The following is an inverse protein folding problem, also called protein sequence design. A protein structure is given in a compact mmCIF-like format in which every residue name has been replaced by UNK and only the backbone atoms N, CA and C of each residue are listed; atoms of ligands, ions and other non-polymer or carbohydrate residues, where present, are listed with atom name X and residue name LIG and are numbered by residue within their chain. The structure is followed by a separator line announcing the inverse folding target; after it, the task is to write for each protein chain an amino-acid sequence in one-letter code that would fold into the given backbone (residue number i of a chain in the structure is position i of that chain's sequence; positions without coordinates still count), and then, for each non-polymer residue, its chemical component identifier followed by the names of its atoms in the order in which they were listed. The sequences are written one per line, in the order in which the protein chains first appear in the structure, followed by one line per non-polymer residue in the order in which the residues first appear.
data_IF_947145433154
#
_entry.id   IF_947145433154
#
_cell.length_a   1.000
_cell.length_b   1.000
_cell.length_c   1.000
_cell.angle_alpha   90.00
_cell.angle_beta   90.00
_cell.angle_gamma   90.00
#
_symmetry.space_group_name_H-M   'P 1'
#
loop_
_entity.id
_entity.type
_entity.pdbx_description
1 polymer ?
#
# COMPACT_ATOMS: atom_id res chain seq x y z
N UNK A 1 -36.04 24.49 -25.52
CA UNK A 1 -35.70 23.14 -24.43
C UNK A 1 -34.69 22.57 -25.41
N UNK A 2 -33.53 23.56 -24.26
CA UNK A 2 -32.11 23.04 -24.87
C UNK A 2 -32.13 21.16 -25.03
N UNK A 3 -31.40 20.91 -25.38
CA UNK A 3 -31.35 19.36 -25.68
C UNK A 3 -30.52 18.77 -24.29
N UNK A 4 -30.78 17.81 -23.76
CA UNK A 4 -30.24 17.02 -22.31
C UNK A 4 -28.66 16.90 -23.22
N UNK A 5 -27.94 17.44 -22.44
CA UNK A 5 -26.36 17.02 -22.85
C UNK A 5 -26.71 15.85 -21.80
N UNK A 6 -25.87 14.97 -22.78
CA UNK A 6 -25.28 13.37 -22.37
C UNK A 6 -24.44 13.43 -21.37
N UNK A 7 -24.05 13.26 -20.12
CA UNK A 7 -23.29 13.01 -18.98
C UNK A 7 -22.06 12.32 -19.80
N UNK A 8 -21.20 12.75 -19.65
CA UNK A 8 -19.72 12.00 -20.72
C UNK A 8 -19.57 10.75 -19.22
N UNK A 9 -19.95 10.74 -18.42
CA UNK A 9 -19.70 9.33 -17.21
C UNK A 9 -20.69 8.19 -17.43
N UNK A 10 -20.95 8.65 -18.95
CA UNK A 10 -22.55 7.23 -19.21
C UNK A 10 -22.05 6.73 -20.35
N UNK A 11 -21.04 7.13 -21.10
CA UNK A 11 -20.45 5.96 -22.69
C UNK A 11 -19.36 5.41 -21.73
N UNK A 12 -19.84 4.41 -21.69
CA UNK A 12 -18.74 2.81 -21.58
C UNK A 12 -17.65 2.96 -22.24
N UNK A 13 -16.24 2.87 -21.25
CA UNK A 13 -15.06 2.47 -22.14
C UNK A 13 -14.18 2.92 -22.84
N UNK A 14 -14.62 4.29 -23.33
CA UNK A 14 -13.79 5.37 -23.87
C UNK A 14 -12.74 6.29 -23.26
N UNK A 15 -13.40 6.40 -21.90
CA UNK A 15 -12.98 7.56 -20.78
C UNK A 15 -11.90 6.60 -19.89
N UNK A 16 -10.79 6.77 -20.11
CA UNK A 16 -9.57 6.37 -19.25
C UNK A 16 -8.91 7.13 -18.77
N UNK A 17 -8.31 7.45 -17.56
CA UNK A 17 -6.80 8.23 -17.51
C UNK A 17 -5.65 7.66 -17.97
N UNK A 18 -5.70 6.21 -18.48
CA UNK A 18 -4.50 5.63 -18.54
C UNK A 18 -4.10 5.46 -19.94
N UNK A 19 -5.26 6.27 -20.55
CA UNK A 19 -4.59 5.88 -22.33
C UNK A 19 -4.40 6.77 -22.98
N UNK A 20 -2.99 6.16 -23.67
CA UNK A 20 -2.56 7.23 -24.25
C UNK A 20 -3.44 8.22 -25.29
N UNK A 21 -2.95 9.67 -25.55
CA UNK A 21 -3.72 10.17 -26.67
C UNK A 21 -3.28 10.35 -27.86
N UNK A 22 -2.27 9.45 -28.34
CA UNK A 22 -1.71 9.68 -29.91
C UNK A 22 -1.31 7.63 -30.21
N UNK A 23 -1.54 7.22 -31.54
CA UNK A 23 -1.48 6.21 -31.98
C UNK A 23 0.21 6.30 -32.24
N UNK A 24 0.50 4.88 -31.39
CA UNK A 24 1.95 4.40 -31.77
C UNK A 24 2.89 5.01 -30.01
N UNK A 25 2.42 5.73 -29.39
CA UNK A 25 2.97 5.86 -28.18
C UNK A 25 1.70 4.84 -26.68
N UNK A 26 3.15 4.27 -26.24
CA UNK A 26 1.73 2.84 -25.28
C UNK A 26 2.16 3.60 -23.70
N UNK A 27 1.52 2.93 -22.95
CA UNK A 27 1.45 3.31 -21.80
C UNK A 27 2.49 2.34 -20.96
N UNK A 28 3.81 2.55 -20.35
CA UNK A 28 4.32 1.39 -19.57
C UNK A 28 3.84 0.60 -18.87
N UNK A 29 4.04 -0.48 -18.60
CA UNK A 29 3.34 -1.64 -18.34
C UNK A 29 4.29 -2.29 -17.04
N UNK A 30 3.24 -3.25 -16.05
CA UNK A 30 4.40 -3.77 -15.04
C UNK A 30 5.57 -4.91 -15.84
N UNK A 31 6.17 -4.91 -15.18
CA UNK A 31 7.29 -6.01 -15.95
C UNK A 31 6.96 -7.44 -16.14
N UNK A 32 7.24 -8.18 -16.64
CA UNK A 32 6.97 -10.07 -16.67
C UNK A 32 8.15 -10.63 -16.83
N UNK A 33 8.41 -11.69 -16.34
CA UNK A 33 9.66 -12.31 -16.01
C UNK A 33 9.52 -13.86 -16.70
N UNK A 34 10.71 -14.27 -17.01
CA UNK A 34 10.92 -15.64 -17.66
C UNK A 34 10.96 -16.57 -16.93
N UNK A 35 11.53 -16.43 -15.24
CA UNK A 35 11.68 -17.13 -14.05
C UNK A 35 11.48 -16.39 -12.81
N UNK A 36 11.10 -17.32 -11.94
CA UNK A 36 10.66 -16.99 -10.52
C UNK A 36 12.37 -16.45 -9.78
N UNK A 37 13.29 -16.99 -10.09
CA UNK A 37 14.33 -16.00 -9.59
C UNK A 37 14.71 -14.67 -10.19
N UNK A 38 14.22 -14.39 -11.34
CA UNK A 38 14.09 -12.80 -12.08
C UNK A 38 13.03 -12.22 -11.52
N UNK A 39 11.74 -12.57 -11.22
CA UNK A 39 10.91 -11.92 -10.28
C UNK A 39 11.19 -12.10 -8.87
N UNK A 40 11.58 -13.55 -8.16
CA UNK A 40 12.20 -12.87 -6.30
C UNK A 40 12.99 -11.53 -6.80
N UNK A 41 13.95 -11.50 -7.64
CA UNK A 41 15.25 -10.73 -7.22
C UNK A 41 14.50 -9.08 -7.46
N UNK A 42 13.66 -8.72 -8.52
CA UNK A 42 12.48 -7.61 -8.99
C UNK A 42 11.71 -7.29 -7.37
N UNK A 43 11.51 -8.20 -7.08
CA UNK A 43 10.18 -8.32 -5.81
C UNK A 43 11.22 -7.70 -4.74
N UNK A 44 12.37 -8.26 -4.70
CA UNK A 44 13.34 -7.36 -2.81
C UNK A 44 13.74 -6.42 -3.60
N UNK A 45 14.05 -5.73 -5.14
CA UNK A 45 14.45 -4.88 -5.09
C UNK A 45 13.39 -3.05 -5.11
N UNK A 46 12.03 -3.66 -5.72
CA UNK A 46 11.02 -3.05 -5.40
C UNK A 46 10.74 -3.00 -3.64
N UNK A 47 11.26 -3.92 -2.87
CA UNK A 47 10.67 -3.76 -1.21
C UNK A 47 11.76 -2.69 -1.04
N UNK A 48 13.18 -2.86 -1.39
CA UNK A 48 14.32 -2.19 -0.82
C UNK A 48 13.62 -0.85 -1.33
N UNK A 49 13.54 -0.28 -2.17
CA UNK A 49 13.30 0.74 -2.52
C UNK A 49 12.02 1.17 -1.85
N UNK A 50 10.93 0.82 -1.88
CA UNK A 50 9.68 0.90 -0.80
C UNK A 50 10.17 1.44 0.46
N UNK A 51 11.30 0.70 1.11
CA UNK A 51 11.76 0.75 2.42
C UNK A 51 12.40 2.30 2.38
N UNK A 52 12.95 3.15 1.20
CA UNK A 52 13.68 3.94 0.97
C UNK A 52 12.90 5.23 0.99
N UNK A 53 11.84 5.38 -0.26
CA UNK A 53 10.49 5.56 -0.35
C UNK A 53 9.77 6.08 0.94
N UNK A 54 9.46 4.97 1.73
CA UNK A 54 9.00 5.39 3.27
C UNK A 54 9.86 6.15 3.93
N UNK A 55 11.10 6.23 4.27
CA UNK A 55 12.28 6.25 4.72
C UNK A 55 11.94 7.95 4.50
N UNK A 56 12.37 8.43 3.09
CA UNK A 56 12.37 9.42 2.90
C UNK A 56 10.88 10.91 2.97
N UNK A 57 10.05 9.75 3.41
CA UNK A 57 8.50 10.76 3.69
C UNK A 57 8.16 10.28 5.06
N UNK A 58 9.16 10.03 5.97
CA UNK A 58 9.55 10.06 7.23
C UNK A 58 8.68 8.97 7.91
N UNK A 59 8.26 7.62 7.43
CA UNK A 59 7.44 6.56 7.76
C UNK A 59 8.10 5.48 8.19
N UNK A 60 9.32 6.20 8.66
CA UNK A 60 10.58 5.05 9.19
C UNK A 60 10.86 5.70 10.69
N UNK A 61 10.30 5.80 11.69
CA UNK A 61 10.59 6.30 13.02
C UNK A 61 11.09 5.01 13.88
N UNK A 62 12.03 5.41 13.97
CA UNK A 62 12.30 4.01 15.40
C UNK A 62 12.28 2.74 14.65
N UNK A 63 11.69 1.54 15.39
CA UNK A 63 11.46 0.20 14.70
C UNK A 63 10.20 -0.32 14.62
N UNK A 64 9.14 0.95 14.50
CA UNK A 64 7.77 0.74 14.25
C UNK A 64 7.71 0.65 12.60
N UNK A 65 6.82 -0.16 11.86
CA UNK A 65 6.61 -0.22 10.43
C UNK A 65 7.57 -1.68 9.84
N UNK A 66 6.78 -2.00 8.78
CA UNK A 66 7.54 -3.38 7.88
C UNK A 66 6.79 -3.25 6.74
N UNK A 67 7.28 -3.34 5.49
CA UNK A 67 6.41 -4.00 4.48
C UNK A 67 6.96 -5.63 4.02
N UNK A 68 6.07 -6.25 3.66
CA UNK A 68 6.58 -7.77 2.81
C UNK A 68 6.34 -8.14 1.67
N UNK A 69 6.96 -8.89 1.17
CA UNK A 69 6.80 -9.32 -0.29
C UNK A 69 6.70 -11.46 -0.27
N UNK A 70 5.69 -11.39 -1.02
CA UNK A 70 5.51 -12.79 -0.77
C UNK A 70 6.43 -13.46 -2.29
N UNK A 71 7.16 -14.17 -1.57
CA UNK A 71 8.39 -15.26 -2.80
C UNK A 71 7.57 -15.89 -3.41
N UNK A 72 7.79 -15.30 -4.75
CA UNK A 72 7.00 -15.98 -5.90
C UNK A 72 7.43 -17.69 -6.30
N UNK A 73 8.05 -18.27 -5.78
CA UNK A 73 8.43 -19.50 -6.05
C UNK A 73 8.18 -20.19 -4.30
N UNK A 74 8.07 -19.59 -2.98
CA UNK A 74 7.76 -20.22 -2.21
C UNK A 74 6.55 -19.56 -1.47
N UNK A 75 5.41 -19.77 -2.00
CA UNK A 75 4.27 -18.89 -1.27
C UNK A 75 3.94 -18.67 -0.19
N UNK A 76 5.04 -20.07 0.72
CA UNK A 76 4.25 -20.39 2.26
C UNK A 76 5.48 -19.15 2.92
N UNK A 77 6.18 -18.41 2.36
CA UNK A 77 7.44 -17.24 2.76
C UNK A 77 7.23 -15.99 2.03
N UNK A 78 7.61 -14.97 2.64
CA UNK A 78 7.88 -13.44 2.16
C UNK A 78 8.80 -12.78 3.43
N UNK A 79 9.22 -12.06 2.09
CA UNK A 79 10.79 -10.84 2.54
C UNK A 79 10.10 -9.57 3.09
N UNK A 80 11.22 -9.71 4.28
CA UNK A 80 10.50 -8.56 5.13
C UNK A 80 12.03 -7.85 5.66
N UNK A 81 11.94 -6.80 5.90
CA UNK A 81 12.85 -5.70 6.19
C UNK A 81 13.57 -6.16 8.19
N UNK A 82 14.87 -6.06 8.37
CA UNK A 82 15.38 -6.64 9.36
C UNK A 82 15.11 -5.95 10.39
N UNK A 83 14.44 -6.16 11.60
CA UNK A 83 14.13 -5.43 13.08
C UNK A 83 15.12 -4.96 13.09
N UNK A 84 14.98 -3.78 13.79
CA UNK A 84 15.55 -2.56 14.19
C UNK A 84 16.66 -1.97 13.12
N UNK A 85 16.57 -2.12 12.10
CA UNK A 85 16.99 -1.38 10.79
C UNK A 85 16.18 -0.36 9.84
N UNK A 86 17.38 0.93 10.04
CA UNK A 86 16.44 2.06 9.23
C UNK A 86 16.22 1.94 7.74
N UNK A 87 14.95 2.44 7.74
CA UNK A 87 14.03 2.36 6.25
C UNK A 87 15.14 3.02 5.01
N UNK A 88 15.90 4.02 5.75
CA UNK A 88 16.92 4.93 4.69
C UNK A 88 18.11 3.93 4.44
N UNK A 89 18.31 3.03 5.26
CA UNK A 89 19.88 2.43 4.84
C UNK A 89 19.52 0.81 4.18
N UNK A 90 17.97 0.33 4.11
CA UNK A 90 18.36 -1.29 3.63
C UNK A 90 18.10 -1.09 2.19
N UNK A 91 19.19 -2.53 2.13
CA UNK A 91 19.46 -3.14 0.68
C UNK A 91 18.58 -4.21 0.13
N UNK A 92 18.69 -4.78 -0.80
CA UNK A 92 18.47 -5.99 -1.34
C UNK A 92 19.01 -6.98 -0.13
N UNK A 93 20.46 -7.26 0.17
CA UNK A 93 21.02 -8.22 0.49
C UNK A 93 20.54 -8.06 2.18
N UNK A 94 19.77 -7.23 2.63
CA UNK A 94 19.63 -6.87 3.87
C UNK A 94 18.45 -7.16 4.62
N UNK A 95 17.53 -7.80 3.38
CA UNK A 95 16.31 -8.56 3.72
C UNK A 95 16.08 -9.94 4.00
N UNK A 96 15.40 -10.26 5.22
CA UNK A 96 15.26 -11.44 5.92
C UNK A 96 13.82 -12.28 4.98
N UNK A 97 13.78 -13.40 4.59
CA UNK A 97 12.59 -14.23 4.38
C UNK A 97 12.13 -14.65 5.89
N UNK A 98 11.03 -14.92 5.64
CA UNK A 98 10.13 -15.90 7.13
C UNK A 98 8.98 -16.96 6.54
N UNK A 99 9.27 -17.99 7.01
CA UNK A 99 7.87 -18.68 6.98
C UNK A 99 6.29 -17.96 7.90
N UNK A 100 5.47 -18.90 7.57
CA UNK A 100 3.88 -18.54 8.09
C UNK A 100 4.34 -19.27 9.53
N UNK A 101 5.38 -19.90 10.23
CA UNK A 101 5.70 -20.54 11.45
C UNK A 101 6.39 -19.42 11.98
N UNK A 102 6.78 -18.53 11.13
CA UNK A 102 7.94 -17.53 12.23
C UNK A 102 9.35 -17.87 12.09
N UNK A 103 10.10 -18.80 11.22
CA UNK A 103 10.84 -19.30 11.01
C UNK A 103 11.72 -18.19 9.99
N UNK A 104 13.14 -17.66 10.61
CA UNK A 104 13.81 -17.55 9.42
C UNK A 104 14.42 -18.18 8.19
N UNK A 105 14.18 -17.95 7.39
CA UNK A 105 14.73 -19.34 5.99
C UNK A 105 16.08 -18.79 5.76
N UNK A 106 15.86 -17.50 5.28
CA UNK A 106 17.26 -16.68 4.58
C UNK A 106 17.20 -15.35 5.36
N UNK A 107 18.56 -15.18 5.80
CA UNK A 107 19.23 -14.10 6.66
C UNK A 107 19.34 -14.52 7.90
N UNK A 108 19.88 -13.61 8.27
CA UNK A 108 20.44 -13.90 9.96
C UNK A 108 20.08 -12.50 11.00
N UNK A 109 18.94 -12.23 10.92
CA UNK A 109 18.48 -10.73 11.35
C UNK A 109 17.39 -11.11 12.13
N UNK A 110 16.53 -10.72 13.69
CA UNK A 110 15.56 -10.35 13.67
C UNK A 110 14.30 -9.89 12.90
N UNK A 111 13.20 -11.04 13.13
CA UNK A 111 12.10 -10.41 12.97
C UNK A 111 11.26 -9.43 13.40
N UNK A 112 10.51 -8.62 13.45
CA UNK A 112 9.51 -7.34 13.82
C UNK A 112 8.68 -8.71 14.59
N UNK A 113 8.03 -9.35 15.75
CA UNK A 113 7.10 -10.32 15.85
C UNK A 113 5.81 -9.78 16.44
N UNK A 114 5.72 -8.47 16.38
CA UNK A 114 3.98 -7.82 16.18
C UNK A 114 3.54 -7.95 14.46
N UNK A 115 4.90 -7.34 14.10
CA UNK A 115 4.63 -7.93 12.34
C UNK A 115 4.44 -8.58 11.57
N UNK A 116 5.46 -9.49 12.36
CA UNK A 116 4.89 -11.04 11.56
C UNK A 116 3.44 -11.38 11.90
N UNK A 117 3.09 -11.65 13.11
CA UNK A 117 1.57 -11.89 13.38
C UNK A 117 0.79 -10.97 12.31
N UNK A 118 0.87 -10.01 12.19
CA UNK A 118 -0.19 -9.40 11.28
C UNK A 118 0.20 -9.67 9.84
N UNK A 119 1.19 -10.02 9.10
CA UNK A 119 1.35 -10.23 8.15
C UNK A 119 1.18 -11.41 7.73
N UNK A 120 1.92 -12.75 8.90
CA UNK A 120 1.36 -13.87 8.10
C UNK A 120 -0.19 -13.96 7.79
N UNK A 121 -0.59 -13.63 9.38
CA UNK A 121 -2.31 -13.81 8.88
C UNK A 121 -2.68 -13.04 7.32
N UNK A 122 -2.48 -11.95 7.26
CA UNK A 122 -2.81 -11.37 5.62
C UNK A 122 -2.09 -12.33 4.43
N UNK A 123 -1.32 -12.78 4.37
CA UNK A 123 -0.50 -13.36 3.35
C UNK A 123 -1.11 -15.10 3.22
N UNK A 124 -1.48 -15.85 5.09
CA UNK A 124 -1.94 -16.98 5.18
C UNK A 124 -4.00 -16.82 4.27
N UNK A 125 -4.33 -15.67 4.62
CA UNK A 125 -5.84 -15.30 4.53
C UNK A 125 -6.01 -15.61 3.01
N UNK A 126 -4.92 -14.50 2.68
CA UNK A 126 -5.29 -13.59 0.82
C UNK A 126 -4.08 -14.15 0.13
N UNK A 127 -4.43 -15.43 -0.04
CA UNK A 127 -3.49 -15.85 -1.49
C UNK A 127 -2.83 -15.12 -2.72
N UNK A 128 -3.59 -14.00 -2.97
CA UNK A 128 -3.83 -13.06 -4.00
C UNK A 128 -2.93 -12.11 -3.62
N UNK A 129 -2.98 -11.52 -2.44
CA UNK A 129 -2.12 -10.47 -2.07
C UNK A 129 -0.22 -10.54 -1.89
N UNK A 130 0.22 -10.24 -3.01
CA UNK A 130 1.77 -10.35 -3.46
C UNK A 130 2.43 -9.34 -2.25
N UNK A 131 2.12 -8.22 -1.25
CA UNK A 131 2.52 -7.32 -0.83
C UNK A 131 1.85 -6.85 0.03
N UNK A 132 2.29 -6.43 1.48
CA UNK A 132 1.71 -5.73 2.59
C UNK A 132 2.57 -4.34 2.99
N UNK A 133 2.30 -3.23 3.53
CA UNK A 133 2.73 -2.21 3.76
C UNK A 133 1.92 -1.57 5.04
N UNK A 134 2.94 -1.54 5.57
CA UNK A 134 2.64 -0.43 7.49
C UNK A 134 3.79 0.45 8.02
N UNK A 135 3.33 1.09 8.39
CA UNK A 135 4.38 2.18 8.87
C UNK A 135 3.31 2.77 10.37
N UNK A 136 3.77 3.36 11.44
CA UNK A 136 3.80 4.56 12.14
C UNK A 136 3.79 5.90 11.75
N UNK A 137 3.01 6.37 9.93
CA UNK A 137 3.18 7.43 9.67
C UNK A 137 2.06 8.39 10.59
N UNK A 138 2.29 9.81 10.78
CA UNK A 138 1.66 10.46 11.72
C UNK A 138 0.32 10.63 11.32
N UNK A 139 -0.27 11.28 9.80
CA UNK A 139 -1.59 11.42 9.58
C UNK A 139 -2.35 9.95 9.64
N UNK A 140 -1.71 9.12 9.79
CA UNK A 140 -2.21 7.71 9.34
C UNK A 140 -2.59 7.41 10.86
N UNK A 141 -1.54 7.43 12.04
CA UNK A 141 -2.13 7.22 13.17
C UNK A 141 -2.90 8.34 13.71
N UNK A 142 -3.09 9.67 13.79
CA UNK A 142 -3.99 10.37 14.27
C UNK A 142 -5.20 9.93 13.46
N UNK A 143 -5.83 9.72 12.10
CA UNK A 143 -7.12 9.36 11.53
C UNK A 143 -7.34 8.26 12.09
N UNK A 144 -6.49 7.13 12.40
CA UNK A 144 -7.24 5.59 13.05
C UNK A 144 -7.51 5.86 14.26
N UNK A 145 -6.96 6.85 15.07
CA UNK A 145 -8.30 7.23 16.30
C UNK A 145 -9.01 7.65 16.33
N UNK A 146 -9.62 8.07 15.22
CA UNK A 146 -11.41 8.63 14.71
C UNK A 146 -12.05 7.13 14.80
N UNK A 147 -11.53 6.46 14.05
CA UNK A 147 -12.17 4.62 13.98
C UNK A 147 -13.42 4.96 12.38
N UNK A 148 -12.87 5.93 11.82
CA UNK A 148 -13.94 5.98 10.68
C UNK A 148 -13.18 6.22 9.53
N UNK A 149 -14.03 5.75 8.27
CA UNK A 149 -13.09 5.74 6.72
C UNK A 149 -12.75 7.53 6.32
N UNK A 150 -12.41 7.54 5.37
CA UNK A 150 -11.94 8.62 4.61
C UNK A 150 -13.45 9.13 4.32
N UNK A 151 -13.51 10.61 4.03
CA UNK A 151 -14.33 10.92 3.40
C UNK A 151 -13.95 11.42 1.63
N UNK A 152 -14.95 11.16 0.67
CA UNK A 152 -14.50 11.70 -0.66
C UNK A 152 -14.46 13.01 -0.78
N UNK A 153 -13.11 13.91 -0.04
CA UNK A 153 -12.94 15.57 -0.02
C UNK A 153 -12.70 15.63 -0.96
N UNK A 154 -11.41 15.36 -1.80
CA UNK A 154 -10.67 15.05 -2.89
C UNK A 154 -10.66 14.00 -4.19
N UNK A 155 -10.05 14.18 -5.02
CA UNK A 155 -10.11 13.24 -6.18
C UNK A 155 -9.23 12.38 -5.41
N UNK A 156 -8.15 12.73 -4.91
CA UNK A 156 -6.87 11.54 -4.40
C UNK A 156 -7.88 10.48 -3.77
N UNK A 157 -8.52 11.34 -2.68
CA UNK A 157 -9.55 10.21 -1.35
C UNK A 157 -10.49 9.34 -2.20
N UNK A 158 -10.99 9.78 -3.78
CA UNK A 158 -11.75 9.35 -4.45
C UNK A 158 -11.03 7.66 -4.88
N UNK A 159 -9.90 7.58 -4.95
CA UNK A 159 -8.80 6.52 -5.35
C UNK A 159 -9.05 5.50 -4.42
N UNK A 160 -9.76 5.43 -3.56
CA UNK A 160 -10.07 4.38 -1.87
C UNK A 160 -11.32 4.11 -2.01
N UNK A 161 -12.40 4.95 -2.84
CA UNK A 161 -13.70 5.00 -2.41
C UNK A 161 -14.55 3.59 -2.26
N UNK A 162 -14.81 3.28 -1.32
CA UNK A 162 -15.65 2.12 -1.10
C UNK A 162 -14.52 0.95 -0.92
N UNK A 163 -13.28 1.07 -0.94
CA UNK A 163 -12.17 0.12 -1.12
C UNK A 163 -11.39 0.45 0.37
N UNK A 164 -11.60 1.10 0.91
CA UNK A 164 -10.56 1.03 2.82
C UNK A 164 -12.03 0.92 3.84
N UNK A 165 -11.51 0.44 4.90
CA UNK A 165 -12.29 0.26 6.15
C UNK A 165 -11.50 0.29 7.48
N UNK A 166 -12.32 0.02 8.01
CA UNK A 166 -11.61 -0.39 9.73
C UNK A 166 -11.65 -1.20 10.85
N UNK A 167 -10.47 -1.80 11.11
CA UNK A 167 -10.77 -2.66 12.20
C UNK A 167 -10.46 -2.49 13.46
N UNK A 168 -11.03 -2.51 14.65
CA UNK A 168 -10.92 -2.20 15.71
C UNK A 168 -10.78 -3.02 16.76
N UNK A 169 -10.43 -4.55 16.29
CA UNK A 169 -9.55 -5.03 17.15
C UNK A 169 -8.35 -4.72 17.79
N UNK A 170 -7.86 -5.34 19.27
CA UNK A 170 -6.80 -4.48 19.78
C UNK A 170 -6.51 -3.02 19.80
N UNK A 171 -7.43 -2.34 19.46
CA UNK A 171 -7.72 -1.37 20.05
C UNK A 171 -6.06 -0.37 20.21
N UNK A 172 -5.33 -0.75 19.36
CA UNK A 172 -3.75 -0.15 19.47
C UNK A 172 -2.77 -0.57 20.61
N UNK A 173 -3.40 -1.72 21.15
CA UNK A 173 -2.34 -2.68 22.10
C UNK A 173 -0.96 -3.51 20.56
N UNK A 174 0.07 -3.45 21.09
CA UNK A 174 0.91 -4.41 20.74
C UNK A 174 0.55 -6.00 20.02
N UNK A 175 0.38 -5.74 18.50
CA UNK A 175 -0.62 -6.87 18.08
C UNK A 175 0.25 -8.14 18.75
N UNK A 176 0.44 -8.98 19.30
CA UNK A 176 1.22 -10.00 19.68
C UNK A 176 0.02 -11.18 19.90
N UNK A 177 -1.30 -11.34 19.68
CA UNK A 177 -2.50 -11.55 19.30
C UNK A 177 -2.80 -12.31 18.10
N UNK A 178 -2.91 -13.40 17.57
CA UNK A 178 -3.52 -14.01 16.34
C UNK A 178 -4.74 -13.80 16.03
N UNK A 179 -5.34 -13.29 16.87
CA UNK A 179 -6.75 -13.18 16.42
C UNK A 179 -6.78 -11.50 15.96
N UNK A 180 -5.84 -10.82 16.42
CA UNK A 180 -6.14 -9.45 15.63
C UNK A 180 -5.56 -8.96 14.36
N UNK A 181 -4.43 -9.92 13.89
CA UNK A 181 -3.93 -10.67 13.24
C UNK A 181 -5.10 -10.99 12.06
N UNK A 182 -5.99 -11.99 12.37
CA UNK A 182 -7.08 -12.38 11.63
C UNK A 182 -7.99 -11.18 11.10
N UNK A 183 -8.19 -10.43 12.47
CA UNK A 183 -9.82 -9.36 12.28
C UNK A 183 -9.13 -8.99 11.12
N UNK A 184 -7.29 -7.76 10.71
CA UNK A 184 -6.79 -7.35 10.13
C UNK A 184 -7.16 -8.17 8.75
N UNK A 185 -6.70 -9.00 8.53
CA UNK A 185 -7.11 -9.82 7.19
C UNK A 185 -8.59 -9.72 6.91
N UNK A 186 -9.43 -10.11 7.70
CA UNK A 186 -11.29 -9.86 7.66
C UNK A 186 -11.66 -8.61 7.28
N UNK A 187 -10.90 -7.84 7.75
CA UNK A 187 -11.37 -6.47 7.40
C UNK A 187 -10.65 -6.43 6.05
N UNK A 188 -9.67 -6.84 5.37
CA UNK A 188 -8.74 -6.34 4.19
C UNK A 188 -9.50 -7.59 2.68
N UNK A 189 -10.46 -7.61 3.59
CA UNK A 189 -11.27 -8.46 2.05
C UNK A 189 -12.19 -7.76 1.02
N UNK A 190 -11.40 -7.90 -0.14
CA UNK A 190 -11.94 -6.73 -0.93
C UNK A 190 -11.82 -5.62 -0.98
N UNK A 191 -10.52 -5.31 -0.11
CA UNK A 191 -10.16 -4.10 -0.01
C UNK A 191 -8.63 -3.46 -0.34
N UNK A 192 -8.33 -2.30 -0.54
CA UNK A 192 -6.68 -1.73 -0.75
C UNK A 192 -5.73 -1.74 0.75
N UNK A 193 -6.55 -1.41 1.55
CA UNK A 193 -6.28 -0.83 2.72
C UNK A 193 -7.57 -0.54 3.83
N UNK A 194 -6.91 -0.86 5.21
CA UNK A 194 -7.81 -0.64 6.37
C UNK A 194 -6.94 0.44 7.70
N UNK A 195 -7.72 1.21 8.14
CA UNK A 195 -7.02 2.07 9.32
C UNK A 195 -7.71 0.58 10.07
N UNK A 196 -6.02 0.54 11.32
CA UNK A 196 -6.28 -0.24 12.57
C UNK A 196 -6.51 0.79 13.57
N UNK A 197 -7.42 1.15 14.38
CA UNK A 197 -7.97 2.07 15.16
C UNK A 197 -6.93 2.10 16.11
N UNK A 198 -6.19 3.41 15.86
CA UNK A 198 -4.98 3.68 17.22
C UNK A 198 -3.96 3.38 16.99
N UNK A 199 -3.69 2.59 15.72
CA UNK A 199 -2.36 2.05 15.09
C UNK A 199 -2.11 2.62 13.87
N UNK A 200 -2.88 2.34 12.60
CA UNK A 200 -1.91 3.27 11.93
C UNK A 200 -3.07 2.62 10.58
N UNK A 201 -2.20 2.50 9.56
CA UNK A 201 -2.71 2.43 8.06
C UNK A 201 -2.16 0.92 7.72
N UNK A 202 -2.49 0.11 7.26
CA UNK A 202 -2.38 -1.34 6.77
C UNK A 202 -2.42 -1.57 5.39
N UNK A 203 -1.88 -1.44 4.35
CA UNK A 203 -2.28 -1.36 3.19
C UNK A 203 -1.49 -3.05 1.78
N UNK A 204 -2.25 -3.57 1.11
CA UNK A 204 -1.90 -4.88 0.43
C UNK A 204 -2.35 -4.12 -0.98
N UNK A 205 -1.39 -4.77 -1.96
CA UNK A 205 -1.12 -4.70 -3.32
C UNK A 205 -0.88 -6.31 -4.27
N UNK A 206 -1.14 -6.11 -5.03
CA UNK A 206 -0.84 -7.13 -6.40
C UNK A 206 1.28 -7.15 -6.67
N UNK A 207 1.74 -6.01 -6.40
CA UNK A 207 3.30 -5.32 -6.18
C UNK A 207 3.20 -4.71 -5.34
N UNK A 208 4.69 -4.45 -4.45
CA UNK A 208 5.00 -3.84 -3.46
C UNK A 208 4.90 -2.51 -3.82
N UNK A 209 5.27 -1.91 -5.34
CA UNK A 209 4.47 -0.72 -5.76
C UNK A 209 3.52 -0.17 -5.57
N UNK A 210 2.03 -1.24 -5.83
CA UNK A 210 0.79 -0.80 -5.49
C UNK A 210 0.52 -0.68 -4.14
N UNK A 211 1.25 -1.57 -3.50
CA UNK A 211 0.70 -1.59 -1.62
C UNK A 211 1.79 -0.31 -1.29
N UNK A 212 2.62 -0.07 -1.43
CA UNK A 212 3.25 1.45 -0.75
C UNK A 212 2.87 2.50 -1.54
N UNK A 213 2.02 2.27 -2.75
CA UNK A 213 1.27 3.65 -3.07
C UNK A 213 -0.25 3.98 -2.47
N UNK A 214 -0.78 2.61 -2.04
CA UNK A 214 -2.00 2.69 -0.99
C UNK A 214 -1.75 3.63 -0.15
N UNK A 215 -0.81 2.85 0.88
CA UNK A 215 -0.23 3.61 1.84
C UNK A 215 0.25 5.18 1.92
N UNK A 216 1.15 5.60 0.87
CA UNK A 216 1.47 6.58 0.80
C UNK A 216 0.34 7.94 0.76
N UNK A 217 -0.74 7.22 -0.39
CA UNK A 217 -1.83 7.86 -1.28
C UNK A 217 -2.91 8.31 0.17
N UNK A 218 -3.48 6.90 1.09
CA UNK A 218 -3.66 6.93 2.55
C UNK A 218 -3.27 8.29 3.20
N UNK A 219 -1.84 8.04 3.48
CA UNK A 219 -1.06 8.80 4.66
C UNK A 219 -1.59 10.74 3.89
N UNK A 220 -1.70 11.00 2.66
CA UNK A 220 -1.78 11.75 2.34
C UNK A 220 -3.52 12.76 2.36
N UNK A 221 -4.39 11.51 2.53
CA UNK A 221 -5.22 12.11 2.47
C UNK A 221 -5.94 12.33 3.94
N UNK A 222 -5.34 11.86 4.74
CA UNK A 222 -5.55 11.68 6.16
C UNK A 222 -5.10 12.88 6.58
N UNK A 223 -3.90 13.61 5.98
CA UNK A 223 -3.17 14.75 6.33
C UNK A 223 -4.05 15.89 5.47
N UNK A 224 -4.31 15.55 4.56
CA UNK A 224 -5.95 16.63 3.52
C UNK A 224 -6.80 16.84 4.15
N UNK A 225 -7.22 15.78 5.01
CA UNK A 225 -8.78 15.94 5.79
C UNK A 225 -8.76 16.48 6.81
N UNK A 226 -8.39 16.08 7.88
CA UNK A 226 -7.27 16.54 8.83
C UNK A 226 -7.90 18.00 8.88
N UNK A 227 -6.84 18.61 8.12
CA UNK A 227 -6.00 20.04 7.63
C UNK A 227 -7.92 20.41 6.95
N UNK A 228 -8.73 20.19 6.59
CA UNK A 228 -10.17 20.74 5.87
C UNK A 228 -10.85 20.87 6.99
N UNK A 229 -11.14 19.30 7.90
CA UNK A 229 -11.79 19.62 8.64
C UNK A 229 -11.45 20.65 10.08
N UNK A 230 -10.06 21.19 10.34
CA UNK A 230 -9.78 21.76 11.40
C UNK A 230 -10.29 23.09 10.71
N UNK A 231 -10.25 23.50 9.60
CA UNK A 231 -10.65 24.65 8.88
C UNK A 231 -12.10 25.03 8.46
N UNK A 232 -12.66 23.92 8.86
CA UNK A 232 -14.48 24.15 8.52
C UNK A 232 -14.82 22.79 8.12
N UNK A 233 -16.16 22.62 7.41
CA UNK A 233 -16.68 21.64 7.02
C UNK A 233 -16.45 21.10 5.58
N UNK A 234 -15.78 20.12 5.28
CA UNK A 234 -15.30 19.98 3.68
C UNK A 234 -16.56 19.58 2.94
N UNK A 235 -16.18 19.31 1.85
CA UNK A 235 -17.43 19.33 0.64
C UNK A 235 -17.36 18.06 0.06
N UNK A 236 -17.98 17.15 0.45
CA UNK A 236 -17.88 15.71 -0.21
C UNK A 236 -18.43 15.76 -2.08
N UNK A 237 -17.25 14.79 -2.85
CA UNK A 237 -18.00 14.70 -4.28
C UNK A 237 -18.70 13.94 -3.81
N UNK A 238 -19.77 13.94 -4.80
CA UNK A 238 -21.07 12.70 -4.88
C UNK A 238 -20.69 11.78 -5.43
N UNK A 239 -21.31 10.90 -4.72
CA UNK A 239 -21.07 9.18 -4.81
C UNK A 239 -20.96 9.35 -6.66
N UNK A 240 -21.61 9.24 -7.49
CA UNK A 240 -21.44 9.22 -9.21
C UNK A 240 -19.90 9.66 -9.27
N UNK A 241 -19.27 10.93 -9.14
CA UNK A 241 -18.32 11.42 -9.46
C UNK A 241 -17.21 11.02 -8.34
N UNK A 242 -17.49 10.60 -7.13
CA UNK A 242 -16.54 9.58 -6.74
C UNK A 242 -16.11 8.47 -6.84
N UNK A 243 -17.21 7.43 -7.15
CA UNK A 243 -17.21 6.09 -7.99
C UNK A 243 -16.09 5.98 -9.20
N UNK A 244 -16.82 7.03 -10.61
CA UNK A 244 -15.73 7.01 -11.39
C UNK A 244 -14.61 7.51 -11.18
N UNK A 245 -14.38 8.25 -10.63
CA UNK A 245 -12.83 8.29 -10.02
C UNK A 245 -12.14 7.35 -8.97
N UNK A 246 -12.35 6.45 -8.50
CA UNK A 246 -12.11 5.36 -8.19
C UNK A 246 -12.03 4.51 -9.29
N UNK A 247 -13.02 4.15 -10.34
CA UNK A 247 -12.84 3.41 -11.39
C UNK A 247 -11.69 3.85 -12.41
N UNK A 248 -11.20 4.79 -12.11
CA UNK A 248 -10.28 5.36 -13.28
C UNK A 248 -9.08 5.42 -12.21
N UNK A 249 -8.69 5.70 -10.99
CA UNK A 249 -7.69 5.95 -10.28
C UNK A 249 -7.22 4.81 -9.49
N UNK A 250 -8.28 4.26 -9.09
CA UNK A 250 -8.39 3.30 -7.61
C UNK A 250 -7.80 1.55 -7.98
N UNK A 251 -7.65 1.51 -9.72
CA UNK A 251 -7.00 0.61 -9.89
C UNK A 251 -5.64 -0.43 -9.60
N UNK A 252 -5.15 -1.23 -10.08
CA UNK A 252 -3.78 -1.96 -9.64
C UNK A 252 -2.87 -1.67 -10.37
N UNK A 253 -2.83 -1.28 -11.80
CA UNK A 253 -2.24 -0.77 -12.71
C UNK A 253 -2.44 0.85 -11.91
N UNK A 254 -3.08 1.49 -11.68
CA UNK A 254 -3.07 2.62 -11.48
C UNK A 254 -1.87 2.73 -9.97
N UNK A 255 -2.35 2.12 -9.10
CA UNK A 255 -1.51 2.05 -7.90
C UNK A 255 0.00 1.71 -8.79
N UNK A 256 0.13 0.92 -9.23
CA UNK A 256 1.79 0.60 -9.55
C UNK A 256 2.13 1.70 -10.33
N UNK A 257 1.82 2.27 -11.62
CA UNK A 257 2.35 2.94 -12.38
C UNK A 257 2.29 4.26 -11.48
N UNK A 258 1.48 4.65 -10.26
CA UNK A 258 1.51 6.04 -9.51
C UNK A 258 3.13 5.88 -8.65
N UNK A 259 3.19 4.34 -8.12
CA UNK A 259 4.46 4.69 -7.72
C UNK A 259 6.51 4.56 -8.42
N UNK A 260 5.59 4.72 -9.76
CA UNK A 260 6.90 4.86 -10.69
C UNK A 260 7.89 5.82 -10.78
N UNK A 261 7.18 7.00 -10.38
CA UNK A 261 7.98 8.04 -10.47
C UNK A 261 9.04 8.48 -9.10
N UNK A 262 8.30 7.62 -8.38
CA UNK A 262 9.50 7.69 -6.56
C UNK A 262 10.21 6.86 -6.90
N UNK A 263 10.24 5.57 -7.71
CA UNK A 263 11.20 4.44 -8.03
C UNK A 263 12.22 4.98 -8.75
N UNK A 264 11.96 5.68 -9.94
CA UNK A 264 13.19 6.68 -10.84
C UNK A 264 13.39 7.46 -10.04
N UNK A 265 13.10 7.90 -8.74
CA UNK A 265 13.75 9.12 -8.08
C UNK A 265 14.95 8.19 -6.98
N UNK A 266 14.28 7.09 -6.39
CA UNK A 266 15.16 6.35 -5.62
C UNK A 266 16.09 5.49 -6.22
N UNK A 267 16.04 5.25 -7.38
CA UNK A 267 16.86 4.43 -8.24
C UNK A 267 18.16 5.28 -8.38
N UNK A 268 18.22 6.09 -9.05
CA UNK A 268 18.88 7.25 -9.25
C UNK A 268 19.36 7.87 -7.61
N UNK A 269 19.00 7.87 -6.78
CA UNK A 269 19.86 8.67 -5.70
C UNK A 269 20.47 7.69 -4.83
N UNK A 270 19.70 6.68 -4.78
CA UNK A 270 20.14 5.42 -3.57
C UNK A 270 20.63 4.32 -4.37
N UNK A 271 21.86 4.11 -5.37
CA UNK A 271 22.17 3.09 -6.37
C UNK A 271 22.77 1.91 -5.40
N UNK A 272 22.73 2.07 -3.80
CA UNK A 272 23.37 1.43 -2.90
C UNK A 272 22.15 0.66 -2.65
N UNK A 273 21.19 0.32 -2.81
CA UNK A 273 19.98 -0.56 -2.50
C UNK A 273 19.97 -1.58 -3.51
N UNK A 274 20.77 -1.45 -4.41
CA UNK A 274 20.87 -2.86 -5.18
C UNK A 274 21.78 -3.65 -4.07
N UNK A 275 22.98 -3.23 -3.98
CA UNK A 275 24.07 -4.62 -2.89
C UNK A 275 23.55 -5.33 -2.48
#
# INVERSE_FOLDING_TARGET
MAAPTQDPRTSGNEMSAFKPSQEGISMPQPPTFATSAEERLHRKQQLAGAFRVFGRFGFGEGIAGHITVRDPEDPHMFWVNPFGMSFRHIRVSDLIAVNHDGDIVHGNRPVNQAGFVIHSAVHHAHPEVVAAAHAHSVYGKAWSSLARPLDPITQDACTLYENHGVVTEGRGAVVLDPEVGRALATGLTGRKMVFHQNHGIFAVGDTVAEAAWWFINTERNCQAQLLAEAAGTPTQIDHANAKFSAEQTGTAYAGWFSFQPLWDEIVRTDPDLFD
#
